data_IF_497675836219
#
_entry.id   IF_497675836219
#
_cell.length_a   1.000
_cell.length_b   1.000
_cell.length_c   1.000
_cell.angle_alpha   90.00
_cell.angle_beta   90.00
_cell.angle_gamma   90.00
#
_symmetry.space_group_name_H-M   'P 1'
#
loop_
_entity.id
_entity.type
_entity.pdbx_description
1 polymer ?
#
# COMPACT_ATOMS: atom_id res chain seq x y z
N UNK A 1 4.29 20.88 3.46
CA UNK A 1 4.07 20.63 1.50
C UNK A 1 4.31 19.43 1.71
N UNK A 2 3.45 18.57 0.75
CA UNK A 2 3.06 17.57 0.16
C UNK A 2 4.23 16.87 -0.81
N UNK A 3 5.04 15.63 -0.37
CA UNK A 3 6.18 14.77 -0.83
C UNK A 3 5.11 14.66 -1.95
N UNK A 4 6.10 14.48 -3.53
CA UNK A 4 5.68 13.57 -4.53
C UNK A 4 5.78 12.35 -4.29
N UNK A 5 4.84 11.59 -4.91
CA UNK A 5 4.99 9.76 -4.60
C UNK A 5 4.30 9.54 -5.82
N UNK A 6 5.29 8.54 -6.19
CA UNK A 6 4.49 7.26 -7.68
C UNK A 6 2.84 6.89 -7.35
N UNK A 7 2.55 7.54 -8.16
CA UNK A 7 0.83 7.21 -8.14
C UNK A 7 1.03 5.66 -7.93
N UNK A 8 0.22 4.54 -7.05
CA UNK A 8 -0.07 3.76 -6.86
C UNK A 8 1.09 3.01 -6.21
N UNK A 9 2.31 3.47 -6.39
CA UNK A 9 3.63 2.82 -5.24
C UNK A 9 2.97 2.43 -3.64
N UNK A 10 3.27 1.72 -2.74
CA UNK A 10 3.08 1.07 -1.78
C UNK A 10 2.99 2.79 -0.54
N UNK A 11 4.09 3.74 -0.91
CA UNK A 11 4.23 5.20 -0.47
C UNK A 11 2.85 5.54 -0.77
N UNK A 12 2.74 5.77 -1.95
CA UNK A 12 1.29 6.45 -2.05
C UNK A 12 0.18 6.19 -1.56
N UNK A 13 -0.11 4.38 -1.77
CA UNK A 13 -1.19 3.72 -0.91
C UNK A 13 -1.02 3.79 0.42
N UNK A 14 -0.12 4.26 1.43
CA UNK A 14 -0.32 4.38 2.67
C UNK A 14 -0.26 5.88 3.16
N UNK A 15 -0.14 6.91 2.02
CA UNK A 15 -0.51 8.43 2.07
C UNK A 15 -1.98 8.41 1.96
N UNK A 16 -2.60 7.72 0.98
CA UNK A 16 -3.79 7.79 1.08
C UNK A 16 -4.50 7.26 2.08
N UNK A 17 -4.45 6.31 2.67
CA UNK A 17 -4.77 5.57 4.01
C UNK A 17 -4.67 6.50 5.02
N UNK A 18 -3.54 7.33 5.31
CA UNK A 18 -3.16 8.12 6.25
C UNK A 18 -4.35 9.03 6.18
N UNK A 19 -4.54 9.77 5.04
CA UNK A 19 -5.06 10.74 4.33
C UNK A 19 -6.81 10.57 4.83
N UNK A 20 -7.57 9.61 4.14
CA UNK A 20 -8.51 9.06 4.58
C UNK A 20 -9.35 8.36 6.06
N UNK A 21 -8.05 7.79 6.35
CA UNK A 21 -8.42 7.39 7.94
C UNK A 21 -7.90 8.00 8.77
N UNK A 22 -8.49 8.28 10.36
CA UNK A 22 -8.34 8.89 11.19
C UNK A 22 -6.92 8.54 12.08
N UNK A 23 -6.35 9.00 12.37
CA UNK A 23 -4.80 8.84 12.93
C UNK A 23 -5.05 7.57 13.93
N UNK A 24 -5.81 8.11 14.69
CA UNK A 24 -6.71 7.12 16.01
C UNK A 24 -6.90 6.28 15.91
N UNK A 25 -7.31 6.07 14.34
CA UNK A 25 -8.22 4.62 14.11
C UNK A 25 -6.90 3.61 13.24
N UNK A 26 -5.59 4.38 12.79
CA UNK A 26 -4.49 3.77 12.60
C UNK A 26 -3.41 3.24 13.66
N UNK A 27 -3.23 4.15 14.85
CA UNK A 27 -2.92 3.74 16.09
C UNK A 27 -3.96 2.62 16.62
N UNK A 28 -4.60 2.38 16.62
CA UNK A 28 -5.25 1.46 17.10
C UNK A 28 -5.14 0.52 16.34
N UNK A 29 -4.69 0.50 15.48
CA UNK A 29 -4.77 -0.77 14.17
C UNK A 29 -3.46 -1.33 14.31
N UNK A 30 -2.22 -0.71 14.18
CA UNK A 30 -0.93 -0.75 14.11
C UNK A 30 -0.16 -0.90 15.35
N UNK A 31 -0.97 -0.47 16.67
CA UNK A 31 -0.39 -0.27 17.63
C UNK A 31 0.93 0.86 17.41
N UNK A 32 1.52 1.76 16.37
CA UNK A 32 2.30 2.40 16.22
C UNK A 32 1.98 3.97 15.73
N UNK A 33 2.84 4.52 16.19
CA UNK A 33 2.21 6.12 16.11
C UNK A 33 1.92 6.66 14.96
N UNK A 34 1.20 7.41 14.78
CA UNK A 34 1.11 8.23 13.29
C UNK A 34 2.74 9.08 12.92
N UNK A 35 3.30 9.41 13.99
CA UNK A 35 4.42 10.05 13.30
C UNK A 35 5.18 8.77 12.58
N UNK A 36 5.37 7.55 13.30
CA UNK A 36 6.27 6.40 12.70
C UNK A 36 5.53 6.29 11.27
N UNK A 37 4.04 5.94 11.22
CA UNK A 37 3.26 5.99 9.95
C UNK A 37 3.51 6.62 8.84
N UNK A 38 3.31 7.83 9.52
CA UNK A 38 3.80 8.92 8.09
C UNK A 38 4.99 8.61 7.89
N UNK A 39 6.26 8.54 8.83
CA UNK A 39 7.69 8.30 7.70
C UNK A 39 7.66 7.01 7.01
N UNK A 40 7.18 6.15 7.23
CA UNK A 40 6.91 4.75 6.32
C UNK A 40 6.51 5.55 4.45
N UNK A 41 5.54 6.51 5.01
CA UNK A 41 4.72 7.23 3.89
C UNK A 41 5.67 8.27 3.12
N UNK A 42 7.06 8.44 3.22
CA UNK A 42 8.02 8.99 2.81
C UNK A 42 8.48 8.19 2.16
N UNK A 43 8.56 8.24 0.89
CA UNK A 43 9.79 7.94 -0.28
C UNK A 43 11.01 7.97 0.16
N UNK A 44 11.73 9.31 0.37
CA UNK A 44 12.88 9.83 0.84
C UNK A 44 13.20 8.94 2.01
N UNK A 45 12.62 8.15 2.80
CA UNK A 45 12.88 7.89 4.52
C UNK A 45 13.28 6.52 4.27
N UNK A 46 14.25 5.70 4.82
CA UNK A 46 14.42 4.44 4.78
C UNK A 46 12.99 3.59 5.40
N UNK A 47 12.33 4.07 6.38
CA UNK A 47 11.03 3.34 7.10
C UNK A 47 10.55 2.56 6.40
N UNK A 48 10.04 1.06 6.75
CA UNK A 48 8.98 0.63 6.00
C UNK A 48 7.74 0.37 6.55
N UNK A 49 7.00 0.21 6.22
CA UNK A 49 5.51 -0.45 6.82
C UNK A 49 5.75 -1.77 7.04
N UNK A 50 5.58 -2.31 8.19
CA UNK A 50 5.59 -3.86 8.52
C UNK A 50 4.64 -4.58 7.30
N UNK A 51 5.00 -5.03 6.77
CA UNK A 51 3.11 -6.26 6.22
C UNK A 51 2.15 -6.52 6.87
N UNK A 52 2.01 -7.07 8.26
CA UNK A 52 1.41 -7.36 8.87
C UNK A 52 0.44 -5.53 9.62
N UNK A 53 1.14 -4.95 9.56
CA UNK A 53 0.53 -3.66 9.97
C UNK A 53 -0.05 -3.10 8.68
N UNK A 54 0.53 -3.03 7.49
CA UNK A 54 -0.33 -2.92 6.06
C UNK A 54 -1.34 -3.30 6.03
N UNK A 55 -1.82 -4.77 6.92
CA UNK A 55 -3.00 -5.67 6.26
C UNK A 55 -4.05 -5.23 7.60
N UNK A 56 -3.40 -4.53 8.83
CA UNK A 56 -4.09 -3.60 9.55
C UNK A 56 -5.07 -2.82 9.07
N UNK A 57 -4.09 -1.78 8.37
CA UNK A 57 -4.43 -0.86 8.12
C UNK A 57 -5.73 -0.75 7.01
N UNK A 58 -5.18 -1.97 6.01
CA UNK A 58 -6.62 -1.99 5.45
C UNK A 58 -7.50 -2.63 5.77
N UNK A 59 -7.41 -3.52 6.47
CA UNK A 59 -8.45 -3.94 7.68
C UNK A 59 -9.58 -2.71 8.07
N UNK A 60 -8.77 -1.96 8.30
CA UNK A 60 -9.49 -0.88 9.20
C UNK A 60 -9.91 0.18 8.07
N UNK A 61 -9.38 0.31 6.82
CA UNK A 61 -10.16 0.96 5.83
C UNK A 61 -11.27 0.55 5.29
N UNK A 62 -11.75 -0.79 5.28
CA UNK A 62 -12.96 -1.58 4.55
C UNK A 62 -13.66 -1.76 5.73
N UNK A 63 -13.24 -1.57 6.95
CA UNK A 63 -14.35 -1.52 7.84
C UNK A 63 -14.93 -0.29 8.13
N UNK A 64 -14.48 0.76 7.77
CA UNK A 64 -14.67 2.14 7.94
C UNK A 64 -15.47 2.93 6.53
N UNK A 65 -15.82 1.42 5.69
CA UNK A 65 -15.91 1.83 4.16
C UNK A 65 -15.80 2.45 3.04
N UNK A 66 -13.69 2.40 3.38
CA UNK A 66 -12.80 2.34 2.42
C UNK A 66 -12.30 1.35 2.04
N UNK A 67 -11.45 1.75 0.61
CA UNK A 67 -11.13 1.15 -0.42
C UNK A 67 -9.79 0.51 0.39
N UNK A 68 -9.17 -1.19 0.49
CA UNK A 68 -8.15 -1.44 0.93
C UNK A 68 -6.77 -0.74 0.11
N UNK A 69 -5.98 0.17 0.48
CA UNK A 69 -5.56 1.69 -0.54
C UNK A 69 -3.54 0.35 -0.63
N UNK A 70 -3.96 -0.56 0.67
CA UNK A 70 -2.29 -0.87 0.04
C UNK A 70 -1.94 -2.17 -0.35
N UNK A 71 -3.39 -3.01 -0.93
CA UNK A 71 -3.41 -4.28 -1.31
C UNK A 71 -3.68 -3.58 -2.40
N UNK A 72 -4.23 -2.29 -3.00
CA UNK A 72 -5.02 -2.25 -4.54
C UNK A 72 -3.19 -1.76 -4.94
N UNK A 73 -2.41 -0.81 -3.97
CA UNK A 73 -0.90 -0.90 -4.37
C UNK A 73 -0.41 -1.67 -4.68
N UNK A 74 -0.49 -2.74 -3.69
CA UNK A 74 0.39 -3.67 -4.29
C UNK A 74 -0.24 -5.14 -5.15
N UNK A 75 -1.45 -5.03 -5.33
CA UNK A 75 -1.65 -5.76 -6.60
C UNK A 75 -1.55 -4.90 -8.11
N UNK A 76 -1.43 -3.77 -7.86
CA UNK A 76 -0.91 -2.75 -9.03
C UNK A 76 0.59 -2.91 -9.51
N UNK A 77 1.53 -2.77 -8.52
CA UNK A 77 2.80 -3.49 -8.51
C UNK A 77 2.71 -4.74 -9.45
N UNK A 78 2.36 -5.22 -8.94
CA UNK A 78 2.38 -7.16 -9.10
C UNK A 78 2.14 -7.20 -10.94
N UNK A 79 0.86 -6.47 -11.14
CA UNK A 79 0.44 -6.48 -12.27
C UNK A 79 1.35 -5.65 -13.46
N UNK A 80 1.89 -4.20 -12.70
CA UNK A 80 2.83 -3.59 -13.63
C UNK A 80 4.03 -4.48 -14.23
N UNK A 81 4.46 -4.86 -13.26
CA UNK A 81 6.00 -6.05 -13.45
C UNK A 81 5.36 -6.83 -14.36
N UNK A 82 4.69 -7.69 -14.20
CA UNK A 82 4.27 -8.74 -14.68
C UNK A 82 4.06 -8.06 -16.62
N UNK A 83 3.01 -7.13 -16.68
CA UNK A 83 3.77 -6.20 -18.03
C UNK A 83 4.62 -5.92 -18.73
N UNK A 84 5.44 -5.76 -17.80
CA UNK A 84 6.84 -5.04 -18.50
C UNK A 84 7.87 -6.32 -18.55
N UNK A 85 7.06 -7.57 -17.97
CA UNK A 85 7.81 -8.88 -17.99
C UNK A 85 7.15 -9.61 -19.27
N UNK A 86 5.89 -9.27 -19.82
CA UNK A 86 5.30 -9.89 -21.03
C UNK A 86 6.36 -10.05 -21.74
N UNK A 87 7.17 -9.20 -22.39
CA UNK A 87 8.28 -9.28 -23.43
C UNK A 87 8.47 -10.26 -23.26
N UNK A 88 8.75 -11.14 -22.32
CA UNK A 88 9.81 -12.26 -22.32
C UNK A 88 8.64 -13.58 -22.46
N UNK A 89 7.63 -13.35 -22.88
CA UNK A 89 6.96 -14.54 -23.68
C UNK A 89 5.66 -15.05 -22.84
N UNK A 90 5.09 -14.92 -21.56
CA UNK A 90 4.50 -15.53 -20.64
C UNK A 90 3.35 -14.67 -20.58
N UNK A 91 1.95 -15.96 -21.08
CA UNK A 91 0.80 -15.17 -20.36
C UNK A 91 0.74 -15.04 -18.91
N UNK A 92 0.49 -13.59 -18.78
CA UNK A 92 0.31 -13.21 -17.48
C UNK A 92 -0.72 -13.92 -16.54
N UNK A 93 -2.31 -14.03 -17.80
CA UNK A 93 -3.57 -14.78 -16.96
C UNK A 93 -3.09 -15.93 -16.56
N UNK A 94 -1.99 -16.55 -17.17
CA UNK A 94 -1.67 -18.42 -17.16
C UNK A 94 -0.79 -18.30 -15.82
N UNK A 95 0.08 -17.30 -15.69
CA UNK A 95 1.18 -16.63 -14.17
C UNK A 95 -0.24 -16.94 -13.23
N UNK A 96 -0.72 -15.76 -13.07
CA UNK A 96 -1.96 -15.64 -12.16
C UNK A 96 -2.83 -16.92 -11.59
N UNK A 97 -3.48 -17.86 -12.79
CA UNK A 97 -4.35 -18.43 -12.62
C UNK A 97 -3.55 -20.01 -11.88
N UNK A 98 -2.19 -19.68 -12.15
CA UNK A 98 -1.33 -21.18 -11.11
C UNK A 98 -0.96 -20.79 -9.59
N UNK A 99 -1.70 -19.94 -9.15
CA UNK A 99 -1.21 -18.27 -7.51
C UNK A 99 -2.70 -19.08 -7.01
#
# INVERSE_FOLDING_TARGET
MAKLREISSIEHGLAEAIKNLKAELIEKATGKSESFIRKCSDPDLDQQLDHRDAVKIDKACIENGLTPFLLRAHEYIILKELENSKAQNHDINELLVKF
#
